data_IF_897058787229
#
_entry.id   IF_897058787229
#
_cell.length_a   1.000
_cell.length_b   1.000
_cell.length_c   1.000
_cell.angle_alpha   90.00
_cell.angle_beta   90.00
_cell.angle_gamma   90.00
#
_symmetry.space_group_name_H-M   'P 1'
#
loop_
_entity.id
_entity.type
_entity.pdbx_description
1 polymer ?
#
# COMPACT_ATOMS: atom_id res chain seq x y z
N UNK A 1 12.29 -11.75 0.34
CA UNK A 1 11.19 -11.55 1.44
C UNK A 1 11.57 -11.99 2.98
N UNK A 2 11.87 -11.08 4.04
CA UNK A 2 12.48 -11.66 5.53
C UNK A 2 10.98 -11.33 6.13
N UNK A 3 11.37 -11.78 7.42
CA UNK A 3 10.08 -11.59 8.36
C UNK A 3 9.78 -10.63 8.60
N UNK A 4 10.22 -9.66 8.82
CA UNK A 4 10.41 -8.35 9.09
C UNK A 4 9.40 -7.39 8.15
N UNK A 5 10.02 -7.82 6.39
CA UNK A 5 9.36 -7.14 5.34
C UNK A 5 7.88 -8.23 5.33
N UNK A 6 7.66 -9.07 5.67
CA UNK A 6 6.52 -9.95 5.50
C UNK A 6 5.26 -9.18 6.44
N UNK A 7 5.86 -9.25 7.36
CA UNK A 7 4.91 -8.55 8.72
C UNK A 7 4.44 -6.84 8.78
N UNK A 8 5.59 -5.93 7.94
CA UNK A 8 5.53 -4.39 7.90
C UNK A 8 4.18 -4.60 6.23
N UNK A 9 4.39 -5.58 5.32
CA UNK A 9 3.76 -5.63 4.34
C UNK A 9 1.65 -6.01 4.84
N UNK A 10 1.98 -6.92 5.93
CA UNK A 10 0.79 -7.04 6.54
C UNK A 10 0.23 -6.17 7.56
N UNK A 11 1.51 -5.78 7.87
CA UNK A 11 0.94 -3.84 8.35
C UNK A 11 0.30 -2.89 7.60
N UNK A 12 0.92 -2.65 6.45
CA UNK A 12 0.62 -2.09 5.62
C UNK A 12 -0.74 -2.14 4.96
N UNK A 13 -1.09 -3.80 4.26
CA UNK A 13 -2.03 -4.11 3.78
C UNK A 13 -3.49 -3.42 4.70
N UNK A 14 -3.20 -4.36 5.87
CA UNK A 14 -4.32 -3.46 6.63
C UNK A 14 -4.61 -1.96 7.10
N UNK A 15 -3.49 -0.97 6.97
CA UNK A 15 -4.04 0.39 7.46
C UNK A 15 -4.91 0.11 6.14
N UNK A 16 -4.33 0.41 4.58
CA UNK A 16 -4.60 0.67 3.69
C UNK A 16 -6.23 0.69 3.82
N UNK A 17 -6.61 -1.28 4.19
CA UNK A 17 -8.02 -1.46 3.90
C UNK A 17 -8.70 -0.78 5.18
N UNK A 18 -8.16 -0.35 6.27
CA UNK A 18 -9.48 0.85 7.33
C UNK A 18 -9.19 1.46 6.74
N UNK A 19 -8.46 1.95 6.36
CA UNK A 19 -9.06 3.84 5.58
C UNK A 19 -9.63 4.17 4.41
N UNK A 20 -9.91 2.43 3.38
CA UNK A 20 -10.44 2.52 2.21
C UNK A 20 -11.93 2.51 2.92
N UNK A 21 -12.13 1.42 3.53
CA UNK A 21 -13.31 1.14 4.77
C UNK A 21 -14.11 2.90 5.28
N UNK A 22 -13.08 3.56 5.82
CA UNK A 22 -13.12 4.73 5.97
C UNK A 22 -13.27 5.69 5.03
N UNK A 23 -13.56 5.15 4.12
CA UNK A 23 -13.42 6.69 2.97
C UNK A 23 -11.99 7.80 3.43
N UNK A 24 -10.74 6.92 4.03
CA UNK A 24 -10.13 8.33 4.79
C UNK A 24 -8.71 8.53 3.55
N UNK A 25 -9.16 8.82 2.61
CA UNK A 25 -7.88 9.32 1.42
C UNK A 25 -6.71 10.17 2.23
N UNK A 26 -6.75 10.95 2.74
CA UNK A 26 -5.67 11.68 3.28
C UNK A 26 -4.80 10.67 4.51
N UNK A 27 -5.60 10.03 5.03
CA UNK A 27 -5.13 9.22 6.01
C UNK A 27 -4.38 7.59 5.39
N UNK A 28 -4.64 7.79 4.48
CA UNK A 28 -4.22 6.62 3.34
C UNK A 28 -2.49 6.96 2.66
N UNK A 29 -2.39 8.41 2.67
CA UNK A 29 -1.14 8.70 2.30
C UNK A 29 0.43 8.32 2.76
N UNK A 30 0.15 8.17 3.72
CA UNK A 30 1.74 7.21 4.88
C UNK A 30 1.92 5.89 4.68
N UNK A 31 0.70 4.94 4.45
CA UNK A 31 0.93 3.91 4.30
C UNK A 31 0.95 3.10 3.19
N UNK A 32 0.54 4.26 2.15
CA UNK A 32 0.25 4.40 0.62
C UNK A 32 1.71 4.77 0.10
N UNK A 33 2.41 5.61 1.08
CA UNK A 33 3.66 6.27 0.32
C UNK A 33 4.76 4.95 0.82
N UNK A 34 4.56 4.31 1.83
CA UNK A 34 5.80 3.22 2.38
C UNK A 34 5.48 2.16 1.69
N UNK A 35 4.36 1.61 0.86
CA UNK A 35 4.06 0.53 0.11
C UNK A 35 4.58 0.58 -1.09
N UNK A 36 4.60 1.85 -1.68
CA UNK A 36 5.39 2.60 -2.58
C UNK A 36 6.90 2.19 -2.88
N UNK A 37 7.42 2.62 -1.40
CA UNK A 37 8.86 2.43 -1.31
C UNK A 37 9.39 1.30 -1.34
N UNK A 38 8.55 0.00 -0.78
CA UNK A 38 8.90 -1.48 -0.86
C UNK A 38 8.43 -2.09 -2.00
N UNK A 39 7.48 -1.15 -2.73
CA UNK A 39 7.31 -2.23 -4.19
C UNK A 39 8.36 -1.42 -5.36
N UNK A 40 8.90 -0.40 -4.73
CA UNK A 40 10.33 0.09 -5.86
C UNK A 40 11.70 -0.26 -5.19
N UNK A 41 11.59 -1.13 -4.36
CA UNK A 41 12.95 -1.39 -3.90
C UNK A 41 13.49 -2.75 -5.33
N UNK A 42 14.57 -2.41 -5.61
CA UNK A 42 15.66 -3.64 -6.49
C UNK A 42 14.78 -4.82 -6.25
N UNK A 43 14.59 -5.20 -5.03
CA UNK A 43 14.62 -6.62 -4.73
C UNK A 43 12.74 -7.10 -4.72
N UNK A 44 11.87 -6.03 -5.33
CA UNK A 44 10.59 -5.90 -5.02
C UNK A 44 10.29 -6.82 -6.67
N UNK A 45 9.24 -7.95 -6.53
CA UNK A 45 8.59 -8.62 -7.40
C UNK A 45 7.40 -7.98 -8.15
N UNK A 46 7.18 -8.29 -9.25
CA UNK A 46 6.08 -7.35 -9.64
C UNK A 46 4.94 -7.69 -9.04
N UNK A 47 4.71 -8.72 -8.64
CA UNK A 47 3.13 -8.58 -7.98
C UNK A 47 3.07 -7.45 -6.87
N UNK A 48 4.20 -7.28 -6.06
CA UNK A 48 4.42 -6.01 -4.85
C UNK A 48 3.87 -4.35 -5.91
N UNK A 49 4.56 -4.44 -7.14
CA UNK A 49 4.12 -3.46 -7.87
C UNK A 49 2.82 -3.08 -7.95
N UNK A 50 2.11 -4.31 -8.72
CA UNK A 50 0.90 -4.51 -9.08
C UNK A 50 0.19 -4.01 -7.97
N UNK A 51 -0.03 -4.51 -6.87
CA UNK A 51 -0.67 -4.38 -5.25
C UNK A 51 -0.51 -2.80 -5.22
N UNK A 52 0.44 -2.36 -5.17
CA UNK A 52 0.89 -0.94 -5.21
C UNK A 52 0.13 0.04 -6.09
N UNK A 53 -0.14 -0.16 -7.38
CA UNK A 53 -0.88 0.30 -8.36
C UNK A 53 -2.46 0.04 -7.93
N UNK A 54 -2.89 -1.47 -7.74
CA UNK A 54 -4.11 -1.48 -7.52
C UNK A 54 -5.03 -0.47 -6.19
N UNK A 55 -3.63 -0.80 -5.49
CA UNK A 55 -3.98 0.17 -3.82
C UNK A 55 -4.19 2.50 -4.19
N UNK A 56 -3.05 2.39 -4.93
CA UNK A 56 -3.22 3.60 -5.41
C UNK A 56 -4.22 4.11 -6.66
N UNK A 57 -4.94 3.48 -7.23
CA UNK A 57 -6.11 3.59 -8.32
C UNK A 57 -6.96 3.89 -7.33
N UNK A 58 -7.29 2.61 -6.26
CA UNK A 58 -8.55 2.56 -5.10
C UNK A 58 -9.11 3.87 -4.71
N UNK A 59 -7.88 4.46 -4.02
CA UNK A 59 -7.72 6.20 -3.47
C UNK A 59 -8.07 7.17 -4.94
N UNK A 60 -7.27 7.19 -5.59
CA UNK A 60 -7.48 8.14 -6.19
C UNK A 60 -9.10 8.08 -6.90
N UNK A 61 -9.90 7.01 -7.18
CA UNK A 61 -10.86 6.93 -7.14
C UNK A 61 -11.72 7.50 -6.10
N UNK A 62 -11.44 7.40 -4.93
CA UNK A 62 -12.17 7.81 -4.02
C UNK A 62 -12.22 9.89 -3.69
N UNK A 63 -10.77 10.12 -3.99
CA UNK A 63 -10.28 11.23 -4.40
C UNK A 63 -11.61 12.35 -5.61
N UNK A 64 -11.57 11.33 -6.55
CA UNK A 64 -12.25 12.58 -7.64
C UNK A 64 -13.73 12.54 -7.31
#
# INVERSE_FOLDING_TARGET
MSYREARELAFLRQALRDRLIAHDVAGAVIPLGRLREVAAAESADHELRAEYERWAFRFELLAA
#
